data_IF_111809724227
#
_entry.id   IF_111809724227
#
_cell.length_a   1.000
_cell.length_b   1.000
_cell.length_c   1.000
_cell.angle_alpha   90.00
_cell.angle_beta   90.00
_cell.angle_gamma   90.00
#
_symmetry.space_group_name_H-M   'P 1'
#
loop_
_entity.id
_entity.type
_entity.pdbx_description
1 polymer ?
#
# COMPACT_ATOMS: atom_id res chain seq x y z
N UNK A 1 -16.34 10.03 8.77
CA UNK A 1 -15.30 9.51 8.75
C UNK A 1 -14.35 10.75 7.72
N UNK A 2 -13.51 10.76 8.19
CA UNK A 2 -12.04 11.62 7.37
C UNK A 2 -11.31 11.13 6.72
N UNK A 3 -10.72 11.82 5.12
CA UNK A 3 -10.02 10.60 4.28
C UNK A 3 -8.69 10.73 5.10
N UNK A 4 -8.53 9.73 5.13
CA UNK A 4 -6.86 8.96 5.35
C UNK A 4 -5.66 9.10 4.36
N UNK A 5 -4.78 9.35 4.16
CA UNK A 5 -3.47 8.84 3.70
C UNK A 5 -2.86 7.62 4.48
N UNK A 6 -2.50 6.75 3.92
CA UNK A 6 -2.18 5.23 4.65
C UNK A 6 -0.54 4.71 3.97
N UNK A 7 0.13 4.32 4.67
CA UNK A 7 0.93 3.75 3.74
C UNK A 7 1.80 2.54 4.64
N UNK A 8 1.36 1.70 4.13
CA UNK A 8 2.02 0.19 4.51
C UNK A 8 3.25 -0.11 4.37
N UNK A 9 4.61 -0.03 4.76
CA UNK A 9 5.60 -0.55 4.72
C UNK A 9 5.96 -1.99 5.45
N UNK A 10 6.74 -2.62 4.68
CA UNK A 10 7.27 -3.80 5.09
C UNK A 10 8.81 -4.35 4.36
N UNK A 11 9.30 -4.45 5.46
CA UNK A 11 10.92 -5.25 4.80
C UNK A 11 10.67 -6.56 4.62
N UNK A 12 11.62 -7.03 3.02
CA UNK A 12 11.48 -8.35 2.96
C UNK A 12 12.92 -8.74 2.37
N UNK A 13 12.47 -9.99 2.28
CA UNK A 13 14.17 -10.30 2.10
C UNK A 13 15.01 -9.80 0.88
N UNK A 14 14.70 -9.18 0.02
CA UNK A 14 15.30 -8.64 -0.68
C UNK A 14 15.31 -7.15 -1.29
N UNK A 15 14.39 -6.80 -0.11
CA UNK A 15 14.04 -5.14 -0.57
C UNK A 15 13.18 -4.80 0.50
N UNK A 16 12.51 -3.19 0.40
CA UNK A 16 11.23 -2.73 1.32
C UNK A 16 10.27 -2.69 0.25
N UNK A 17 8.87 -3.38 0.34
CA UNK A 17 7.57 -3.04 -0.21
C UNK A 17 7.19 -1.51 0.24
N UNK A 18 6.91 -0.44 -0.30
CA UNK A 18 5.68 0.60 0.04
C UNK A 18 4.36 0.23 -0.71
N UNK A 19 3.50 -0.01 0.38
CA UNK A 19 1.64 0.16 -0.60
C UNK A 19 1.32 1.60 0.37
N UNK A 20 1.05 2.74 -0.88
CA UNK A 20 0.16 3.84 -0.38
C UNK A 20 -1.01 3.88 -1.08
N UNK A 21 -2.11 4.16 -0.38
CA UNK A 21 -4.06 4.50 -0.61
C UNK A 21 -4.43 5.08 -0.08
N UNK A 22 -5.33 5.68 -0.20
CA UNK A 22 -6.43 6.43 0.58
C UNK A 22 -7.70 5.73 0.87
N UNK A 23 -7.83 5.80 2.64
CA UNK A 23 -9.26 5.47 2.99
C UNK A 23 -10.23 6.42 3.90
N UNK A 24 -11.34 6.32 3.73
CA UNK A 24 -12.75 6.62 4.75
C UNK A 24 -12.27 6.00 6.16
N UNK A 25 -12.07 6.72 7.34
CA UNK A 25 -12.23 6.34 8.26
C UNK A 25 -12.42 7.14 9.69
N UNK A 26 -12.77 6.74 10.56
CA UNK A 26 -12.92 7.98 12.18
C UNK A 26 -11.72 7.69 12.75
N UNK A 27 -11.14 6.69 12.41
CA UNK A 27 -9.66 6.06 13.40
C UNK A 27 -8.67 5.92 12.97
N UNK A 28 -7.37 5.86 13.41
CA UNK A 28 -6.47 5.26 12.76
C UNK A 28 -6.36 4.02 12.85
N UNK A 29 -6.94 3.30 13.59
CA UNK A 29 -7.00 1.64 13.55
C UNK A 29 -7.51 1.33 12.47
N UNK A 30 -9.12 2.38 12.68
CA UNK A 30 -9.72 1.87 11.24
C UNK A 30 -9.00 1.99 9.82
N UNK A 31 -8.60 3.18 10.26
CA UNK A 31 -7.90 3.20 8.76
C UNK A 31 -6.66 2.06 8.26
N UNK A 32 -6.19 1.57 9.24
CA UNK A 32 -4.98 0.71 8.71
C UNK A 32 -5.76 -0.69 8.53
N UNK A 33 -6.76 -1.32 8.90
CA UNK A 33 -7.78 -1.76 8.83
C UNK A 33 -8.23 -2.37 7.48
N UNK A 34 -8.37 -1.11 7.07
CA UNK A 34 -9.08 -0.47 5.96
C UNK A 34 -8.62 -0.89 4.49
N UNK A 35 -7.10 -0.50 5.36
CA UNK A 35 -5.61 -0.12 3.88
C UNK A 35 -5.12 -2.00 3.83
N UNK A 36 -5.31 -2.74 5.09
CA UNK A 36 -4.50 -4.32 4.79
C UNK A 36 -6.08 -4.91 4.11
N UNK A 37 -6.62 -4.68 4.08
CA UNK A 37 -8.16 -5.10 3.38
C UNK A 37 -7.95 -4.79 1.87
N UNK A 38 -8.16 -3.67 1.97
CA UNK A 38 -7.96 -3.08 -0.03
C UNK A 38 -6.32 -3.34 -0.58
N UNK A 39 -5.28 -3.68 0.21
CA UNK A 39 -4.08 -4.16 -0.61
C UNK A 39 -4.58 -5.82 -0.64
N UNK A 40 -5.10 -6.46 0.21
CA UNK A 40 -5.44 -7.82 0.30
C UNK A 40 -6.58 -8.14 -1.38
N UNK A 41 -6.99 -7.58 -1.43
CA UNK A 41 -8.27 -7.55 -2.50
C UNK A 41 -7.34 -6.94 -3.67
N UNK A 42 -6.35 -6.24 -3.70
CA UNK A 42 -5.56 -5.78 -4.77
C UNK A 42 -4.45 -6.91 -4.95
N UNK A 43 -4.10 -7.83 -4.18
CA UNK A 43 -2.97 -9.03 -4.52
C UNK A 43 -3.54 -10.08 -4.83
N UNK A 44 -5.15 -10.16 -4.90
CA UNK A 44 -5.79 -10.87 -5.73
C UNK A 44 -5.58 -10.69 -7.58
N UNK A 45 -5.63 -9.55 -7.32
CA UNK A 45 -5.22 -9.46 -9.25
C UNK A 45 -3.36 -9.00 -9.29
N UNK A 46 -2.80 -9.62 -8.17
CA UNK A 46 -1.26 -9.17 -8.41
C UNK A 46 -0.53 -9.48 -9.69
N UNK A 47 -1.15 -10.52 -10.39
CA UNK A 47 -0.56 -11.22 -11.69
C UNK A 47 -0.76 -9.80 -12.74
N UNK A 48 -1.91 -9.09 -12.82
CA UNK A 48 -2.18 -8.01 -13.65
C UNK A 48 -1.16 -6.80 -13.41
N UNK A 49 -0.33 -6.32 -12.41
CA UNK A 49 0.39 -5.11 -12.17
C UNK A 49 1.43 -4.97 -12.91
N UNK A 50 1.75 -3.82 -13.41
CA UNK A 50 2.50 -3.46 -14.22
C UNK A 50 3.26 -2.18 -13.77
N UNK A 51 4.25 -1.85 -13.37
CA UNK A 51 5.05 -0.65 -13.05
C UNK A 51 4.87 0.36 -13.56
N UNK A 52 4.09 0.95 -13.42
CA UNK A 52 4.43 2.24 -14.45
C UNK A 52 5.18 4.04 -14.17
N UNK A 53 5.69 3.71 -13.75
CA UNK A 53 6.98 4.53 -12.82
C UNK A 53 7.79 3.98 -12.10
N UNK A 54 9.16 4.60 -12.20
CA UNK A 54 10.36 3.64 -11.31
C UNK A 54 11.78 5.46 -11.67
N UNK A 55 12.17 5.05 -10.78
CA UNK A 55 13.23 5.83 -10.14
C UNK A 55 14.80 5.09 -10.04
N UNK A 56 15.43 5.29 -10.87
CA UNK A 56 17.22 4.60 -10.88
C UNK A 56 18.11 5.15 -10.61
N UNK A 57 18.78 5.02 -9.65
CA UNK A 57 20.17 6.06 -9.06
C UNK A 57 20.96 4.93 -8.72
N UNK A 58 22.11 5.77 -9.24
CA UNK A 58 23.75 4.48 -9.28
C UNK A 58 24.45 4.60 -8.33
N UNK A 59 24.64 3.87 -7.54
CA UNK A 59 25.41 4.17 -6.03
C UNK A 59 26.12 4.75 -6.16
#
# INVERSE_FOLDING_TARGET
MAKMKVTLQAELKRGTFYWVTTVEADSEEEALVAAENLFSAEMETASEWEFSDYDVEPF
#
